data_IF_078668389966
#
_entry.id   IF_078668389966
#
_cell.length_a   1.000
_cell.length_b   1.000
_cell.length_c   1.000
_cell.angle_alpha   90.00
_cell.angle_beta   90.00
_cell.angle_gamma   90.00
#
_symmetry.space_group_name_H-M   'P 1'
#
loop_
_entity.id
_entity.type
_entity.pdbx_description
1 polymer ?
#
# COMPACT_ATOMS: atom_id res chain seq x y z
N UNK A 1 -33.53 1.84 -11.05
CA UNK A 1 -32.49 1.91 -12.37
C UNK A 1 -31.05 2.23 -12.13
N UNK A 2 -30.22 1.31 -12.19
CA UNK A 2 -28.73 1.88 -12.05
C UNK A 2 -28.29 2.13 -13.31
N UNK A 3 -27.84 3.61 -13.46
CA UNK A 3 -27.15 3.56 -14.98
C UNK A 3 -25.41 3.86 -14.59
N UNK A 4 -24.53 3.30 -15.42
CA UNK A 4 -23.40 4.00 -16.02
C UNK A 4 -22.88 5.22 -15.94
N UNK A 5 -22.88 6.31 -15.21
CA UNK A 5 -22.40 7.51 -15.36
C UNK A 5 -20.90 8.10 -15.80
N UNK A 6 -20.14 7.31 -15.47
CA UNK A 6 -18.68 7.36 -15.36
C UNK A 6 -17.95 6.03 -15.63
N UNK A 7 -17.36 6.07 -16.28
CA UNK A 7 -15.82 4.89 -16.28
C UNK A 7 -14.09 5.17 -16.14
N UNK A 8 -13.73 4.81 -15.25
CA UNK A 8 -12.63 5.42 -15.04
C UNK A 8 -11.36 4.45 -15.16
N UNK A 9 -10.41 4.11 -15.63
CA UNK A 9 -9.08 3.61 -16.20
C UNK A 9 -7.61 3.75 -15.37
N UNK A 10 -7.34 2.92 -14.27
CA UNK A 10 -6.94 3.07 -13.41
C UNK A 10 -5.36 2.99 -13.42
N UNK A 11 -5.53 1.78 -14.45
CA UNK A 11 -4.13 0.81 -14.97
C UNK A 11 -3.36 1.67 -16.03
N UNK A 12 -4.15 2.60 -16.86
CA UNK A 12 -3.38 3.59 -17.89
C UNK A 12 -1.88 4.43 -16.85
N UNK A 13 -2.30 4.23 -16.04
CA UNK A 13 -0.81 5.31 -14.87
C UNK A 13 0.25 4.31 -14.89
N UNK A 14 0.25 3.07 -14.99
CA UNK A 14 1.32 2.18 -14.73
C UNK A 14 1.91 1.73 -15.94
N UNK A 15 2.84 1.42 -16.13
CA UNK A 15 3.42 0.60 -17.23
C UNK A 15 3.10 -0.73 -17.21
N UNK A 16 2.38 -1.25 -18.38
CA UNK A 16 2.07 -2.58 -18.72
C UNK A 16 3.23 -3.85 -18.47
N UNK A 17 3.22 -4.56 -17.35
CA UNK A 17 4.20 -5.92 -17.35
C UNK A 17 3.83 -6.54 -18.60
N UNK A 18 4.65 -6.81 -19.30
CA UNK A 18 4.86 -7.58 -20.79
C UNK A 18 5.20 -9.53 -20.48
N UNK A 19 4.96 -9.39 -19.59
CA UNK A 19 5.69 -11.21 -18.82
C UNK A 19 4.38 -12.01 -18.57
N UNK A 20 3.71 -12.56 -19.93
CA UNK A 20 3.45 -13.95 -19.71
C UNK A 20 5.04 -14.59 -19.10
N UNK A 21 5.76 -14.90 -17.51
CA UNK A 21 6.22 -16.24 -18.15
C UNK A 21 6.61 -16.41 -16.21
N UNK A 22 5.90 -17.47 -15.76
CA UNK A 22 5.74 -17.68 -14.40
C UNK A 22 7.42 -17.94 -13.55
N UNK A 23 7.21 -16.80 -13.29
CA UNK A 23 8.40 -16.56 -11.64
C UNK A 23 7.74 -16.19 -10.36
N UNK A 24 7.11 -16.73 -9.57
CA UNK A 24 6.98 -16.52 -8.41
C UNK A 24 7.30 -14.87 -7.95
N UNK A 25 6.22 -14.28 -7.72
CA UNK A 25 6.38 -12.54 -7.14
C UNK A 25 5.90 -13.01 -6.34
N UNK A 26 7.06 -12.63 -5.18
CA UNK A 26 6.46 -13.00 -3.58
C UNK A 26 4.85 -12.45 -3.24
N UNK A 27 4.15 -13.39 -2.46
CA UNK A 27 3.31 -12.83 -1.60
C UNK A 27 1.94 -11.81 -1.58
N UNK A 28 1.71 -11.66 -3.20
CA UNK A 28 0.79 -10.60 -3.26
C UNK A 28 -0.22 -11.67 -3.88
N UNK A 29 -1.48 -11.76 -3.27
CA UNK A 29 -2.43 -12.77 -3.48
C UNK A 29 -2.37 -12.56 -4.83
N UNK A 30 -2.79 -14.00 -5.93
CA UNK A 30 -3.26 -14.49 -7.39
C UNK A 30 -3.91 -13.48 -8.06
N UNK A 31 -4.49 -12.25 -7.26
CA UNK A 31 -5.35 -10.54 -7.59
C UNK A 31 -4.51 -10.25 -8.74
N UNK A 32 -5.53 -9.06 -9.85
CA UNK A 32 -4.71 -8.37 -10.46
C UNK A 32 -4.36 -7.38 -9.70
N UNK A 33 -3.14 -7.22 -10.05
CA UNK A 33 -2.40 -5.85 -9.45
C UNK A 33 -2.62 -4.50 -9.69
N UNK A 34 -3.79 -4.36 -10.40
CA UNK A 34 -4.32 -3.15 -10.86
C UNK A 34 -5.67 -3.24 -9.63
N UNK A 35 -6.12 -3.88 -9.13
CA UNK A 35 -7.34 -3.96 -8.89
C UNK A 35 -7.63 -3.33 -7.54
N UNK A 36 -8.92 -2.18 -7.62
CA UNK A 36 -8.94 -1.22 -6.69
C UNK A 36 -9.61 -1.98 -5.46
N UNK A 37 -8.92 -1.03 -4.19
CA UNK A 37 -9.07 -1.86 -2.41
C UNK A 37 -10.48 -0.39 -2.08
N UNK A 38 -10.03 0.50 -2.34
CA UNK A 38 -10.76 1.82 -1.65
C UNK A 38 -11.16 2.63 -2.43
N UNK A 39 -12.09 3.32 -1.78
CA UNK A 39 -12.10 4.90 -2.85
C UNK A 39 -12.48 5.70 -1.72
N UNK A 40 -12.25 7.05 -1.94
CA UNK A 40 -12.51 8.18 -1.32
C UNK A 40 -12.67 9.62 -1.91
N UNK A 41 -14.06 10.29 -1.98
CA UNK A 41 -14.40 11.27 -2.88
C UNK A 41 -15.29 12.57 -2.36
N UNK A 42 -14.49 13.40 -2.70
CA UNK A 42 -14.81 14.57 -1.98
C UNK A 42 -15.40 15.55 -3.43
N UNK A 43 -17.13 15.45 -3.51
CA UNK A 43 -17.76 16.24 -4.44
C UNK A 43 -17.64 17.96 -4.49
N UNK A 44 -17.09 18.20 -3.59
CA UNK A 44 -17.40 19.78 -3.10
C UNK A 44 -15.75 20.09 -3.56
N UNK A 45 -14.95 19.79 -3.75
CA UNK A 45 -13.29 19.70 -4.69
C UNK A 45 -13.51 19.21 -5.56
N UNK A 46 -14.27 17.71 -6.09
CA UNK A 46 -14.14 16.90 -7.19
C UNK A 46 -12.60 16.02 -7.33
N UNK A 47 -12.44 16.05 -5.85
CA UNK A 47 -11.16 14.90 -5.98
C UNK A 47 -11.64 13.70 -5.33
N UNK A 48 -10.85 12.66 -6.23
CA UNK A 48 -11.48 11.62 -6.30
C UNK A 48 -9.86 10.75 -5.89
N UNK A 49 -9.98 10.17 -4.39
CA UNK A 49 -8.55 8.96 -4.81
C UNK A 49 -8.95 7.78 -4.46
N UNK A 50 -8.01 7.04 -4.77
CA UNK A 50 -8.12 5.77 -5.41
C UNK A 50 -7.19 4.79 -4.77
N UNK A 51 -6.87 4.08 -3.58
CA UNK A 51 -6.87 2.91 -3.29
C UNK A 51 -6.54 1.56 -3.81
N UNK A 52 -5.37 1.04 -4.33
CA UNK A 52 -5.32 -0.62 -5.00
C UNK A 52 -4.64 -1.66 -4.40
N UNK A 53 -4.81 -2.55 -4.52
CA UNK A 53 -3.96 -3.43 -3.98
C UNK A 53 -2.27 -3.57 -3.91
N UNK A 54 -2.29 -3.39 -4.88
CA UNK A 54 -0.69 -3.42 -4.91
C UNK A 54 0.12 -2.11 -4.09
N UNK A 55 -0.17 -1.73 -2.82
CA UNK A 55 -0.16 -0.86 -1.93
C UNK A 55 0.18 0.58 -2.85
N UNK A 56 -0.79 1.42 -3.21
CA UNK A 56 -0.74 2.46 -4.42
C UNK A 56 -2.06 3.58 -3.55
N UNK A 57 -1.82 4.93 -3.62
CA UNK A 57 -3.06 5.71 -4.07
C UNK A 57 -2.72 6.56 -5.23
N UNK A 58 -3.97 6.83 -5.80
CA UNK A 58 -4.18 7.64 -7.47
C UNK A 58 -4.95 8.64 -6.77
N UNK A 59 -4.17 10.38 -6.88
CA UNK A 59 -4.94 10.96 -6.22
C UNK A 59 -5.41 11.58 -7.81
N UNK A 60 -6.80 11.97 -8.10
CA UNK A 60 -7.44 12.18 -9.43
C UNK A 60 -8.35 13.55 -9.03
N UNK A 61 -7.72 14.45 -10.08
CA UNK A 61 -8.67 16.00 -9.86
C UNK A 61 -10.04 16.49 -11.25
N UNK A 62 -11.22 16.63 -11.32
CA UNK A 62 -11.95 16.30 -12.09
C UNK A 62 -11.49 17.58 -13.22
N UNK A 63 -11.12 17.61 -14.41
CA UNK A 63 -11.07 18.92 -15.41
C UNK A 63 -12.14 18.29 -16.73
N UNK A 64 -12.51 19.69 -17.02
CA UNK A 64 -13.49 20.01 -18.42
C UNK A 64 -13.07 19.86 -19.13
N UNK A 65 -11.12 20.17 -19.27
CA UNK A 65 -10.72 19.70 -20.62
C UNK A 65 -9.95 18.88 -20.22
N UNK A 66 -9.29 18.31 -21.79
CA UNK A 66 -8.44 17.70 -21.87
C UNK A 66 -6.69 17.67 -21.72
N UNK A 67 -6.11 17.33 -21.27
CA UNK A 67 -4.91 17.75 -20.85
C UNK A 67 -3.67 16.54 -21.29
N UNK A 68 -2.21 16.64 -21.63
CA UNK A 68 -1.28 15.99 -21.57
C UNK A 68 -0.63 15.88 -20.75
N UNK A 69 -0.11 15.12 -19.76
CA UNK A 69 0.76 14.58 -18.13
C UNK A 69 2.17 14.81 -19.09
N UNK A 70 2.99 15.36 -18.76
CA UNK A 70 4.25 15.17 -19.66
C UNK A 70 4.99 14.13 -18.61
N UNK A 71 5.26 14.33 -17.65
CA UNK A 71 5.49 13.13 -16.09
C UNK A 71 4.39 13.46 -15.38
N UNK A 72 4.32 12.24 -14.50
CA UNK A 72 2.90 12.24 -13.52
C UNK A 72 3.90 12.08 -12.66
N UNK A 73 3.12 13.07 -11.74
CA UNK A 73 3.66 13.18 -10.26
C UNK A 73 3.65 12.28 -9.34
N UNK A 74 4.77 11.92 -8.89
CA UNK A 74 4.84 10.28 -8.00
C UNK A 74 5.69 10.88 -6.50
N UNK A 75 4.82 10.14 -5.35
CA UNK A 75 5.87 10.52 -4.06
C UNK A 75 5.43 8.96 -3.32
N UNK A 76 6.60 8.25 -3.20
CA UNK A 76 7.37 7.36 -2.63
C UNK A 76 7.44 7.05 -1.11
N UNK A 77 6.61 6.61 -0.81
CA UNK A 77 6.56 6.67 0.90
C UNK A 77 7.16 4.99 1.47
N UNK A 78 8.36 5.51 2.50
CA UNK A 78 8.66 4.30 3.29
C UNK A 78 8.01 4.08 4.65
N UNK A 79 7.18 2.76 4.98
CA UNK A 79 6.53 2.93 6.08
C UNK A 79 7.32 2.08 7.14
N UNK A 80 7.94 2.83 7.71
CA UNK A 80 8.99 1.82 8.82
C UNK A 80 7.73 1.99 10.08
N UNK A 81 7.72 0.51 10.99
CA UNK A 81 7.81 0.43 12.04
C UNK A 81 8.49 0.81 13.37
N UNK A 82 8.34 1.84 14.14
CA UNK A 82 9.10 1.74 15.04
C UNK A 82 8.27 0.81 16.08
N UNK A 83 8.78 -0.43 16.20
CA UNK A 83 8.84 -1.49 17.63
C UNK A 83 9.26 -0.25 18.82
N UNK A 84 8.30 0.59 19.07
CA UNK A 84 8.54 0.88 20.57
C UNK A 84 8.18 -0.64 21.86
N UNK A 85 9.57 -1.31 21.60
CA UNK A 85 9.41 -2.07 22.65
C UNK A 85 8.64 -1.57 24.20
N UNK A 86 7.31 -1.74 23.52
CA UNK A 86 6.78 -1.25 25.24
C UNK A 86 7.19 -2.11 26.00
N UNK A 87 8.12 -2.56 26.92
CA UNK A 87 8.37 -3.23 28.05
C UNK A 87 6.79 -3.93 28.22
N UNK A 88 6.15 -4.65 28.41
CA UNK A 88 5.42 -5.75 28.42
C UNK A 88 5.79 -5.68 30.19
N UNK A 89 4.48 -4.62 30.80
CA UNK A 89 4.67 -3.78 32.81
C UNK A 89 4.52 -5.75 33.46
N UNK A 90 5.96 -5.82 33.82
CA UNK A 90 6.22 -7.13 34.19
C UNK A 90 5.04 -7.46 35.38
N UNK A 91 4.41 -8.54 34.81
CA UNK A 91 3.31 -9.25 35.55
C UNK A 91 3.59 -9.54 36.77
N UNK A 92 3.90 -8.37 38.25
CA UNK A 92 4.06 -8.93 39.27
C UNK A 92 3.50 -10.39 39.61
N UNK A 93 4.31 -11.21 39.44
CA UNK A 93 3.64 -12.47 40.75
C UNK A 93 3.50 -12.65 41.74
N UNK A 94 1.94 -11.85 42.15
CA UNK A 94 1.39 -12.24 43.36
C UNK A 94 1.63 -13.02 44.02
N UNK A 95 2.44 -14.00 44.95
CA UNK A 95 2.70 -14.95 45.65
C UNK A 95 1.48 -16.06 46.02
N UNK A 96 0.83 -16.75 45.76
CA UNK A 96 0.23 -17.57 46.63
C UNK A 96 0.77 -19.27 46.97
N UNK A 97 0.73 -19.37 48.03
CA UNK A 97 1.29 -20.92 48.86
C UNK A 97 0.55 -21.69 48.26
N UNK A 98 1.29 -22.54 47.61
CA UNK A 98 1.11 -24.02 47.48
C UNK A 98 2.27 -24.90 47.31
N UNK A 99 2.72 -26.01 47.81
CA UNK A 99 4.00 -26.19 47.69
C UNK A 99 4.22 -27.26 46.47
N UNK A 100 5.53 -27.88 46.59
CA UNK A 100 5.80 -29.21 45.40
C UNK A 100 6.18 -28.46 43.93
N UNK A 101 7.38 -28.48 43.46
CA UNK A 101 7.92 -29.08 42.35
C UNK A 101 7.83 -28.25 40.54
N UNK A 102 8.41 -27.62 40.07
CA UNK A 102 8.94 -27.64 39.26
C UNK A 102 8.50 -26.32 37.35
N UNK A 103 8.66 -25.61 37.48
CA UNK A 103 7.95 -25.14 36.46
C UNK A 103 8.79 -25.24 35.22
N UNK A 104 8.32 -25.80 34.03
CA UNK A 104 8.69 -25.69 32.77
C UNK A 104 7.92 -24.60 32.23
N UNK A 105 8.71 -23.90 31.34
CA UNK A 105 8.58 -22.58 31.00
C UNK A 105 7.73 -23.18 29.70
N UNK A 106 6.48 -22.12 29.60
CA UNK A 106 5.65 -21.89 28.51
C UNK A 106 6.65 -21.13 27.40
N UNK A 107 7.09 -21.90 26.31
CA UNK A 107 7.37 -21.29 25.58
C UNK A 107 6.22 -20.72 24.60
N UNK A 108 5.95 -19.11 24.77
CA UNK A 108 5.25 -18.47 24.16
C UNK A 108 5.86 -18.96 22.67
N UNK A 109 4.62 -19.23 21.18
CA UNK A 109 5.09 -19.12 20.17
C UNK A 109 5.23 -17.84 19.52
N UNK A 110 7.13 -17.33 19.76
CA UNK A 110 7.22 -16.46 18.49
C UNK A 110 6.76 -16.84 17.54
N UNK A 111 6.48 -16.25 16.43
CA UNK A 111 6.29 -16.24 15.46
C UNK A 111 7.71 -16.21 14.91
N UNK A 112 7.76 -17.32 14.03
CA UNK A 112 8.81 -17.81 13.60
C UNK A 112 9.68 -16.25 12.64
N UNK A 113 10.62 -15.49 13.40
CA UNK A 113 11.24 -14.16 12.56
C UNK A 113 12.23 -15.15 11.70
N UNK A 114 11.52 -15.07 10.38
CA UNK A 114 12.33 -15.41 9.67
C UNK A 114 13.52 -14.94 8.95
N UNK A 115 14.26 -15.11 9.95
CA UNK A 115 15.77 -14.69 9.71
C UNK A 115 16.13 -15.41 8.52
N UNK A 116 16.23 -15.18 7.56
CA UNK A 116 17.02 -16.00 5.98
C UNK A 116 17.96 -14.72 5.86
N UNK A 117 18.86 -15.39 5.90
CA UNK A 117 20.18 -14.72 6.12
C UNK A 117 20.70 -14.82 4.33
N UNK A 118 21.02 -13.41 3.84
CA UNK A 118 22.01 -13.64 2.51
C UNK A 118 21.50 -13.13 1.15
N UNK A 119 20.95 -12.14 0.90
CA UNK A 119 20.85 -11.19 -0.06
C UNK A 119 20.43 -10.34 -0.64
N UNK A 120 19.60 -9.74 0.51
CA UNK A 120 18.21 -9.01 0.82
C UNK A 120 18.72 -7.34 0.65
N UNK A 121 19.46 -7.04 -0.18
CA UNK A 121 19.86 -5.55 -0.23
C UNK A 121 19.34 -5.19 -1.88
N UNK A 122 18.71 -6.31 -2.43
CA UNK A 122 18.10 -6.10 -4.10
C UNK A 122 16.87 -5.10 -4.08
N UNK A 123 16.05 -5.35 -3.11
CA UNK A 123 14.48 -4.93 -2.92
C UNK A 123 14.55 -3.55 -2.05
N UNK A 124 15.24 -2.57 -1.75
CA UNK A 124 14.81 -1.34 -0.61
C UNK A 124 14.18 -0.49 -1.80
N UNK A 125 13.45 0.10 -1.60
CA UNK A 125 13.00 1.21 -2.36
C UNK A 125 12.21 1.35 -3.55
N UNK A 126 12.02 -0.70 -3.38
CA UNK A 126 11.15 -0.75 -5.24
C UNK A 126 9.54 -0.49 -4.94
N UNK A 127 8.78 -0.07 -5.75
CA UNK A 127 7.21 -0.01 -5.56
C UNK A 127 7.02 -1.32 -6.30
N UNK A 128 5.69 -1.89 -5.80
CA UNK A 128 4.75 -2.85 -6.00
C UNK A 128 4.24 -3.04 -7.96
N UNK A 129 4.33 -1.63 -8.23
CA UNK A 129 4.29 -1.17 -9.97
C UNK A 129 5.07 0.23 -10.13
N UNK A 130 5.26 -0.31 -11.73
CA UNK A 130 5.87 0.96 -11.96
C UNK A 130 4.70 2.10 -12.96
N UNK A 131 5.19 2.98 -12.36
CA UNK A 131 4.89 4.41 -12.71
C UNK A 131 5.16 4.94 -14.04
N UNK A 132 3.92 5.24 -15.34
CA UNK A 132 4.38 5.30 -16.44
C UNK A 132 5.36 6.54 -16.79
N UNK A 133 6.88 6.66 -17.24
CA UNK A 133 7.01 7.72 -17.71
C UNK A 133 7.35 8.61 -18.69
N UNK A 134 6.11 7.60 -19.35
CA UNK A 134 5.65 8.32 -21.11
C UNK A 134 4.40 9.29 -20.66
N UNK A 135 4.52 10.64 -21.56
CA UNK A 135 3.26 11.19 -21.46
C UNK A 135 1.92 10.64 -21.62
N UNK A 136 1.50 10.88 -20.30
CA UNK A 136 0.28 10.16 -20.49
C UNK A 136 -1.30 11.74 -21.02
N UNK A 137 -1.61 11.58 -22.25
CA UNK A 137 -2.90 11.47 -22.74
C UNK A 137 -4.46 11.33 -21.50
N UNK A 138 -4.87 12.60 -21.17
CA UNK A 138 -6.16 12.52 -19.92
C UNK A 138 -7.28 13.07 -20.66
N UNK A 139 -8.29 12.15 -20.99
CA UNK A 139 -9.29 13.25 -21.40
C UNK A 139 -10.47 14.22 -20.08
N UNK A 140 -11.01 14.50 -20.67
CA UNK A 140 -12.13 15.17 -19.56
C UNK A 140 -12.51 14.01 -18.87
N UNK A 141 -12.96 14.56 -17.55
CA UNK A 141 -13.11 14.11 -16.39
C UNK A 141 -12.21 13.73 -15.62
N UNK A 142 -11.75 12.37 -14.65
CA UNK A 142 -10.77 12.40 -13.72
C UNK A 142 -9.31 11.95 -14.40
N UNK A 143 -8.91 13.44 -14.20
CA UNK A 143 -7.69 13.23 -14.45
C UNK A 143 -6.58 13.35 -13.20
N UNK A 144 -5.05 12.33 -13.74
CA UNK A 144 -4.55 12.14 -12.73
C UNK A 144 -3.44 13.37 -12.30
N UNK A 145 -3.47 13.70 -10.61
CA UNK A 145 -2.79 14.66 -10.50
C UNK A 145 -1.41 13.88 -9.65
N UNK A 146 -1.48 13.00 -8.47
CA UNK A 146 -0.58 12.43 -8.28
C UNK A 146 -0.64 11.04 -7.65
N UNK A 147 0.63 10.06 -8.02
CA UNK A 147 0.48 8.49 -7.78
C UNK A 147 1.45 8.76 -6.49
N UNK A 148 0.54 7.93 -5.19
CA UNK A 148 1.97 7.40 -4.06
C UNK A 148 2.06 6.21 -4.21
N UNK A 149 3.04 5.64 -3.75
CA UNK A 149 3.06 4.28 -3.65
C UNK A 149 4.11 4.11 -2.31
N UNK A 150 3.48 2.98 -1.55
CA UNK A 150 4.21 2.09 -0.13
C UNK A 150 5.66 1.94 -1.40
N UNK A 151 6.69 1.59 -0.66
CA UNK A 151 7.77 0.86 -0.99
C UNK A 151 8.40 0.08 -0.26
N UNK A 152 9.07 -0.89 -0.63
CA UNK A 152 9.35 -2.35 -0.11
C UNK A 152 10.50 -1.77 1.10
N UNK A 153 11.07 -1.55 2.15
CA UNK A 153 11.36 -1.63 3.44
C UNK A 153 12.19 -2.33 4.36
N UNK A 154 13.84 -2.55 4.13
CA UNK A 154 14.21 -3.60 4.87
C UNK A 154 14.34 -4.83 3.97
N UNK A 155 13.73 -5.15 3.18
CA UNK A 155 13.55 -6.70 2.98
C UNK A 155 12.22 -7.16 2.39
N UNK A 156 11.54 -6.15 3.55
CA UNK A 156 9.70 -6.64 3.61
C UNK A 156 8.93 -5.93 2.51
N UNK A 157 7.71 -6.64 1.91
CA UNK A 157 7.00 -5.77 1.13
C UNK A 157 6.01 -4.49 2.13
N UNK A 158 5.51 -3.88 1.14
CA UNK A 158 4.71 -3.12 1.34
C UNK A 158 3.59 -3.24 2.02
N UNK A 159 3.03 -2.87 3.23
CA UNK A 159 1.72 -2.86 4.20
C UNK A 159 0.69 -3.14 3.09
N UNK A 160 -0.65 -3.61 3.29
CA UNK A 160 -1.80 -3.42 2.69
C UNK A 160 -2.50 -1.84 2.98
N UNK A 161 -2.69 -0.88 2.40
CA UNK A 161 -3.68 0.20 2.53
C UNK A 161 -5.12 0.03 3.30
N UNK A 162 -5.01 -0.38 4.54
CA UNK A 162 -6.40 -0.21 5.31
C UNK A 162 -6.90 0.75 5.55
N UNK A 163 -7.02 1.78 4.79
CA UNK A 163 -8.07 3.07 5.40
C UNK A 163 -8.03 3.98 4.38
N UNK A 164 -8.53 4.77 3.73
CA UNK A 164 -8.26 6.05 2.53
C UNK A 164 -9.36 6.83 3.49
N UNK A 165 -9.10 8.09 3.56
CA UNK A 165 -9.72 9.65 3.76
C UNK A 165 -9.27 10.55 3.02
N UNK A 166 -9.83 11.49 2.79
CA UNK A 166 -9.47 12.55 2.05
C UNK A 166 -9.86 13.93 2.39
N UNK A 167 -9.22 15.02 3.24
CA UNK A 167 -9.55 16.17 3.10
C UNK A 167 -9.01 17.36 2.31
N UNK A 168 -10.07 17.71 1.25
CA UNK A 168 -9.71 18.87 0.51
C UNK A 168 -9.41 20.13 0.78
N UNK A 169 -9.94 20.33 1.79
CA UNK A 169 -9.97 21.32 2.83
C UNK A 169 -8.46 22.09 2.98
N UNK A 170 -7.60 20.99 3.24
CA UNK A 170 -6.35 21.41 3.54
C UNK A 170 -5.56 20.65 2.71
N UNK A 171 -5.59 19.69 1.68
CA UNK A 171 -4.85 19.32 0.87
C UNK A 171 -4.15 18.11 1.52
N UNK A 172 -5.59 17.69 2.20
CA UNK A 172 -4.72 15.90 2.62
C UNK A 172 -5.57 15.05 2.08
#
# INVERSE_FOLDING_TARGET
NLQMLYKLKTAKVFEKSRNKEDKASTDIVDEDPYAIQMISWCPESRILCIAGVSAHVIIYRFSKQEATTEVIPMLEVRLLYEINDLESPDIEQVSTPSGGTNPQPIVLQSHPSTSSSSSDGIRDNVPCLKVKSTPLKQSAGYQVELVIQLVWVSGEPPQQITSLAVNSSYGL
#
